data_IF_889134013872
#
_entry.id   IF_889134013872
#
_cell.length_a   1.000
_cell.length_b   1.000
_cell.length_c   1.000
_cell.angle_alpha   90.00
_cell.angle_beta   90.00
_cell.angle_gamma   90.00
#
_symmetry.space_group_name_H-M   'P 1'
#
loop_
_entity.id
_entity.type
_entity.pdbx_description
1 polymer ?
#
# COMPACT_ATOMS: atom_id res chain seq x y z
N UNK A 1 -0.79 24.38 -1.58
CA UNK A 1 -2.63 24.37 -2.05
C UNK A 1 -3.08 23.19 -1.18
N UNK A 2 -4.64 23.39 -0.77
CA UNK A 2 -5.12 22.47 -0.04
C UNK A 2 -5.40 21.33 -1.04
N UNK A 3 -5.67 21.76 -2.28
CA UNK A 3 -5.89 20.49 -3.37
C UNK A 3 -5.03 19.67 -3.94
N UNK A 4 -3.47 19.86 -3.09
CA UNK A 4 -2.33 18.51 -3.30
C UNK A 4 -2.61 18.04 -1.55
N UNK A 5 -3.28 18.28 -0.60
CA UNK A 5 -3.33 17.38 0.11
C UNK A 5 -4.84 16.72 0.53
N UNK A 6 -5.86 17.34 0.44
CA UNK A 6 -7.37 17.11 0.38
C UNK A 6 -7.86 16.32 -1.13
N UNK A 7 -8.41 15.65 -0.49
CA UNK A 7 -9.32 14.92 -1.75
C UNK A 7 -10.29 15.40 -2.49
N UNK A 8 -10.91 15.85 -3.64
CA UNK A 8 -11.68 16.96 -4.09
C UNK A 8 -13.48 16.26 -4.41
N UNK A 9 -12.82 14.86 -4.21
CA UNK A 9 -14.15 14.00 -5.26
C UNK A 9 -14.93 14.67 -6.45
N UNK A 10 -13.90 14.92 -6.89
CA UNK A 10 -14.49 15.60 -8.53
C UNK A 10 -13.83 15.99 -9.54
N UNK A 11 -13.71 16.10 -10.85
CA UNK A 11 -13.10 16.38 -11.98
C UNK A 11 -11.85 17.28 -11.90
N UNK A 12 -11.27 17.32 -10.88
CA UNK A 12 -9.86 18.54 -10.80
C UNK A 12 -8.68 17.70 -10.57
N UNK A 13 -7.36 17.72 -11.17
CA UNK A 13 -6.18 17.63 -11.29
C UNK A 13 -5.23 18.49 -10.71
N UNK A 14 -4.45 18.17 -9.54
CA UNK A 14 -3.95 18.81 -8.86
C UNK A 14 -2.44 18.48 -10.07
N UNK A 15 -1.46 19.73 -10.41
CA UNK A 15 -0.43 19.25 -11.16
C UNK A 15 0.67 20.29 -10.87
N UNK A 16 1.82 20.14 -11.11
CA UNK A 16 3.17 20.44 -10.60
C UNK A 16 4.38 20.27 -11.39
N UNK A 17 5.43 20.92 -11.13
CA UNK A 17 6.95 20.01 -11.65
C UNK A 17 7.60 20.28 -11.11
N UNK A 18 8.96 19.39 -10.99
CA UNK A 18 9.58 19.42 -9.95
C UNK A 18 11.27 19.51 -10.86
N UNK A 19 12.35 19.70 -9.79
CA UNK A 19 13.95 19.85 -10.81
C UNK A 19 14.38 18.43 -10.47
N UNK A 20 14.36 17.31 -9.79
CA UNK A 20 15.11 16.54 -9.91
C UNK A 20 14.09 15.40 -9.16
N UNK A 21 14.46 14.27 -8.86
CA UNK A 21 13.94 12.99 -7.90
C UNK A 21 13.62 13.25 -7.32
N UNK A 22 14.26 13.96 -6.21
CA UNK A 22 14.38 13.77 -4.71
C UNK A 22 13.23 14.63 -4.06
N UNK A 23 12.93 15.70 -5.11
CA UNK A 23 12.09 17.02 -5.08
C UNK A 23 10.30 16.37 -5.36
N UNK A 24 10.75 15.47 -6.47
CA UNK A 24 8.64 14.38 -6.85
C UNK A 24 9.37 13.41 -5.63
N UNK A 25 9.98 13.02 -4.87
CA UNK A 25 9.44 12.13 -4.26
C UNK A 25 8.78 12.77 -3.00
N UNK A 26 9.14 14.35 -2.72
CA UNK A 26 8.80 14.93 -1.50
C UNK A 26 7.58 14.97 -2.06
N UNK A 27 6.79 15.81 -2.93
CA UNK A 27 6.07 16.28 -3.71
C UNK A 27 5.18 15.12 -3.14
N UNK A 28 5.40 13.79 -4.05
CA UNK A 28 4.32 12.34 -4.00
C UNK A 28 4.33 12.59 -2.84
N UNK A 29 5.03 12.08 -1.70
CA UNK A 29 5.14 11.73 -0.19
C UNK A 29 3.95 12.63 0.45
N UNK A 30 3.81 13.85 0.47
CA UNK A 30 3.42 14.90 1.15
C UNK A 30 2.06 15.13 1.26
N UNK A 31 1.30 14.13 1.46
CA UNK A 31 -0.24 13.97 1.75
C UNK A 31 -0.47 12.79 2.51
N UNK A 32 -1.82 12.92 3.20
CA UNK A 32 -1.95 12.14 4.26
C UNK A 32 -2.23 10.75 3.45
N UNK A 33 -2.87 10.72 2.48
CA UNK A 33 -3.21 9.25 1.93
C UNK A 33 -1.62 8.35 0.79
N UNK A 34 -1.93 7.69 0.70
CA UNK A 34 -1.09 6.45 0.00
C UNK A 34 -1.58 5.42 -0.25
N UNK A 35 -2.64 5.33 -1.58
CA UNK A 35 -3.60 4.15 -2.21
C UNK A 35 -2.63 3.71 -2.93
N UNK A 36 -2.14 5.06 -4.31
CA UNK A 36 -1.71 4.09 -5.12
C UNK A 36 -0.76 4.84 -6.09
N UNK A 37 0.10 5.17 -6.76
CA UNK A 37 1.13 5.64 -7.55
C UNK A 37 0.94 5.58 -8.59
N UNK A 38 1.64 6.29 -10.06
CA UNK A 38 2.10 5.34 -11.10
C UNK A 38 3.74 6.57 -11.47
N UNK A 39 4.52 5.54 -11.29
CA UNK A 39 5.88 6.27 -12.32
C UNK A 39 5.98 5.79 -13.66
N UNK A 40 6.28 7.08 -14.33
CA UNK A 40 6.91 6.80 -15.75
C UNK A 40 8.26 7.35 -16.05
N UNK A 41 9.01 6.50 -16.62
CA UNK A 41 10.46 7.10 -16.57
C UNK A 41 11.13 5.67 -17.34
N UNK A 42 12.42 6.01 -18.64
CA UNK A 42 12.93 5.00 -18.98
C UNK A 42 14.02 4.72 -18.23
N UNK A 43 15.33 5.43 -17.35
CA UNK A 43 15.75 5.19 -16.81
C UNK A 43 15.76 4.28 -15.54
N UNK A 44 16.33 2.64 -16.03
CA UNK A 44 16.81 1.66 -15.35
C UNK A 44 16.62 1.59 -14.26
N UNK A 45 17.83 3.02 -12.97
CA UNK A 45 17.75 3.03 -11.60
C UNK A 45 16.59 3.47 -11.37
N UNK A 46 16.16 4.56 -11.87
CA UNK A 46 14.61 4.97 -11.30
C UNK A 46 13.53 4.12 -11.30
N UNK A 47 13.65 2.96 -12.10
CA UNK A 47 11.98 1.84 -12.36
C UNK A 47 12.31 1.48 -10.74
N UNK A 48 13.45 1.05 -10.38
CA UNK A 48 13.54 0.19 -8.81
C UNK A 48 13.22 1.24 -7.70
N UNK A 49 14.02 2.32 -7.52
CA UNK A 49 14.55 3.42 -6.33
C UNK A 49 13.22 3.92 -6.32
N UNK A 50 12.47 4.58 -7.34
CA UNK A 50 11.77 5.58 -7.26
C UNK A 50 10.50 4.69 -6.25
N UNK A 51 9.90 3.59 -7.21
CA UNK A 51 8.71 2.71 -6.42
C UNK A 51 8.99 2.17 -5.19
N UNK A 52 10.15 2.19 -4.68
CA UNK A 52 10.01 1.67 -3.52
C UNK A 52 10.01 2.72 -1.83
N UNK A 53 10.56 3.91 -2.87
CA UNK A 53 10.63 5.87 -1.95
C UNK A 53 8.95 5.75 -1.90
N UNK A 54 8.17 5.56 -2.83
CA UNK A 54 6.67 6.35 -2.75
C UNK A 54 6.10 5.50 -2.20
N UNK A 55 5.44 6.59 -0.77
CA UNK A 55 4.15 5.42 0.20
C UNK A 55 3.11 5.21 0.02
N UNK A 56 2.92 4.79 -0.88
CA UNK A 56 1.45 3.79 -1.39
C UNK A 56 1.73 2.68 -1.71
N UNK A 57 0.12 1.80 -1.19
CA UNK A 57 0.36 0.70 -1.48
C UNK A 57 0.09 -0.21 -2.48
N UNK A 58 0.07 0.63 -3.37
CA UNK A 58 0.48 0.08 -4.51
C UNK A 58 1.09 1.14 -6.03
N UNK A 59 2.09 0.83 -6.51
CA UNK A 59 3.11 1.48 -7.34
C UNK A 59 2.62 0.47 -8.82
N UNK A 60 2.47 1.50 -9.84
CA UNK A 60 2.76 0.78 -11.10
C UNK A 60 3.88 1.78 -11.71
N UNK A 61 4.83 1.02 -12.45
CA UNK A 61 5.72 1.77 -12.94
C UNK A 61 5.20 1.62 -14.66
N UNK A 62 5.63 2.30 -15.71
CA UNK A 62 5.50 2.13 -16.87
C UNK A 62 3.82 1.58 -17.40
N UNK A 63 3.12 2.24 -16.16
CA UNK A 63 1.55 1.17 -16.86
C UNK A 63 0.40 2.21 -15.37
N UNK A 64 -0.27 1.66 -15.57
CA UNK A 64 -1.61 1.96 -15.14
C UNK A 64 -2.76 1.01 -15.04
N UNK A 65 -2.78 0.95 -13.73
CA UNK A 65 -4.86 0.69 -14.16
C UNK A 65 -4.42 -1.10 -13.81
N UNK A 66 -3.32 -1.49 -13.86
CA UNK A 66 -3.33 -3.05 -13.71
C UNK A 66 -4.00 -3.46 -11.85
N UNK A 67 -4.55 -4.63 -12.35
CA UNK A 67 -4.94 -5.60 -10.62
C UNK A 67 -4.85 -6.74 -11.05
N UNK A 68 -3.63 -7.56 -11.17
CA UNK A 68 -4.05 -9.15 -10.90
C UNK A 68 -4.67 -9.45 -10.03
N UNK A 69 -5.49 -10.24 -9.97
CA UNK A 69 -5.61 -11.02 -8.94
C UNK A 69 -5.02 -11.67 -7.29
N UNK A 70 -3.63 -12.06 -8.00
CA UNK A 70 -2.48 -12.74 -7.01
C UNK A 70 -1.48 -11.43 -6.11
N UNK A 71 -2.31 -10.12 -6.46
CA UNK A 71 -1.20 -9.10 -6.19
C UNK A 71 -2.21 -8.69 -5.25
N UNK A 72 -1.86 -8.05 -3.79
CA UNK A 72 -2.42 -7.49 -2.88
C UNK A 72 -2.95 -5.90 -3.50
N UNK A 73 -3.92 -4.99 -2.67
CA UNK A 73 -4.13 -3.87 -3.35
C UNK A 73 -4.59 -3.31 -2.21
N UNK A 74 -4.04 -2.08 -1.73
CA UNK A 74 -4.86 -1.21 -0.20
C UNK A 74 -3.55 -0.16 -0.37
N UNK A 75 -4.04 0.52 1.11
CA UNK A 75 -3.25 1.34 1.39
C UNK A 75 -2.87 2.11 2.27
N UNK A 76 -1.93 2.60 2.17
CA UNK A 76 -0.70 3.28 3.36
C UNK A 76 -1.28 4.43 3.90
N UNK A 77 -0.94 5.00 5.28
CA UNK A 77 -1.62 6.17 6.06
C UNK A 77 -3.09 6.29 6.10
N UNK A 78 -3.58 7.41 5.56
CA UNK A 78 -5.05 7.43 5.97
C UNK A 78 -6.17 6.83 4.74
N UNK A 79 -5.39 6.22 3.76
CA UNK A 79 -5.94 5.47 2.98
C UNK A 79 -6.44 4.41 2.99
N UNK A 80 -6.03 3.64 4.69
CA UNK A 80 -6.25 2.78 5.00
C UNK A 80 -5.86 1.86 5.43
N UNK A 81 -5.58 0.74 5.82
CA UNK A 81 -4.72 -0.43 6.59
C UNK A 81 -5.18 -1.93 6.18
N UNK A 82 -6.03 -2.44 5.20
CA UNK A 82 -6.65 -3.36 4.83
C UNK A 82 -6.29 -3.79 3.64
N UNK A 83 -6.60 -4.79 2.93
CA UNK A 83 -5.65 -5.42 1.51
C UNK A 83 -6.68 -5.96 0.97
N UNK A 84 -6.59 -5.78 -0.05
CA UNK A 84 -8.03 -6.74 -1.28
C UNK A 84 -7.28 -7.50 -1.98
N UNK A 85 -7.72 -8.32 -3.06
CA UNK A 85 -7.00 -9.31 -3.72
C UNK A 85 -5.99 -10.17 -2.90
N UNK A 86 -5.25 -11.22 -3.52
CA UNK A 86 -4.79 -12.08 -3.08
C UNK A 86 -4.85 -13.18 -1.77
N UNK A 87 -4.27 -13.44 -1.24
CA UNK A 87 -5.10 -14.60 0.40
C UNK A 87 -4.88 -14.04 1.00
N UNK A 88 -4.15 -12.66 1.32
CA UNK A 88 -4.41 -11.60 2.63
C UNK A 88 -5.47 -10.84 2.46
N UNK A 89 -6.75 -11.02 1.35
CA UNK A 89 -8.21 -10.72 1.95
C UNK A 89 -8.74 -11.59 2.57
N UNK A 90 -8.31 -13.26 2.48
CA UNK A 90 -9.00 -13.83 3.47
C UNK A 90 -8.84 -13.91 5.33
N UNK A 91 -7.73 -13.07 5.66
CA UNK A 91 -7.69 -12.99 6.43
C UNK A 91 -8.68 -11.93 7.33
N UNK A 92 -8.92 -11.00 6.60
CA UNK A 92 -9.87 -10.08 7.06
C UNK A 92 -11.37 -10.87 7.49
N UNK A 93 -11.78 -11.59 6.24
CA UNK A 93 -12.79 -12.68 6.56
C UNK A 93 -12.65 -14.02 7.70
N UNK A 94 -11.99 -13.91 8.11
CA UNK A 94 -10.93 -15.48 8.75
C UNK A 94 -10.74 -14.60 10.48
N UNK A 95 -11.09 -15.58 11.38
CA UNK A 95 -10.57 -15.66 12.69
C UNK A 95 -10.05 -16.76 13.24
N UNK A 96 -8.36 -16.54 13.58
CA UNK A 96 -7.55 -17.76 13.57
C UNK A 96 -8.02 -18.13 15.53
N UNK A 97 -8.16 -19.70 15.56
CA UNK A 97 -8.56 -19.81 16.80
C UNK A 97 -7.42 -21.29 17.04
N UNK A 98 -6.85 -21.07 18.25
CA UNK A 98 -5.60 -22.08 18.67
C UNK A 98 -6.90 -23.14 19.76
N UNK A 99 -6.54 -24.32 19.05
CA UNK A 99 -7.10 -25.26 19.91
C UNK A 99 -6.02 -26.42 20.95
N UNK A 100 -6.00 -26.30 21.95
CA UNK A 100 -4.81 -27.46 22.89
C UNK A 100 -5.49 -27.95 23.45
N UNK A 101 -5.43 -29.48 22.75
CA UNK A 101 -6.04 -30.80 23.59
C UNK A 101 -5.16 -31.76 23.78
N UNK A 102 -5.46 -32.00 25.07
CA UNK A 102 -4.41 -33.08 26.09
C UNK A 102 -5.28 -34.50 26.40
N UNK A 103 -4.55 -34.98 25.84
CA UNK A 103 -5.60 -36.69 26.59
C UNK A 103 -4.16 -37.07 27.23
N UNK A 104 -3.23 -36.93 28.07
CA UNK A 104 -2.90 -36.84 29.09
C UNK A 104 -3.66 -37.09 30.45
N UNK A 105 -3.85 -38.40 31.45
CA UNK A 105 -4.54 -38.19 32.15
C UNK A 105 -3.74 -38.16 33.92
N UNK A 106 -2.56 -37.50 33.69
CA UNK A 106 -2.09 -37.18 34.74
C UNK A 106 -1.85 -35.26 34.88
N UNK A 107 -1.52 -34.97 35.81
CA UNK A 107 -0.99 -33.47 36.03
C UNK A 107 -0.14 -32.73 35.14
N UNK A 108 0.03 -31.62 34.42
CA UNK A 108 0.89 -30.93 33.20
C UNK A 108 2.07 -30.20 33.81
N UNK A 109 1.51 -30.01 34.96
CA UNK A 109 2.21 -29.79 36.25
C UNK A 109 2.96 -28.08 36.05
N UNK A 110 1.84 -27.58 35.45
CA UNK A 110 1.72 -25.69 35.47
C UNK A 110 1.47 -25.58 36.33
N UNK A 111 0.78 -25.83 37.86
CA UNK A 111 0.53 -25.52 38.51
C UNK A 111 0.35 -26.05 39.85
#
# INVERSE_FOLDING_TARGET
>A
MRIFQEEIFGPVLAVTTFKNTEEALEIANDTMYGLGAGVWTRDAHELYRVPRAIKAGRVWVNQYHAYPAGAPFGGYKQSGIGRENHKMMLDHYRQSKNMLISYNKNKLGFF
#
